data_IF_112784852750
#
_entry.id   IF_112784852750
#
_cell.length_a   1.000
_cell.length_b   1.000
_cell.length_c   1.000
_cell.angle_alpha   90.00
_cell.angle_beta   90.00
_cell.angle_gamma   90.00
#
_symmetry.space_group_name_H-M   'P 1'
#
loop_
_entity.id
_entity.type
_entity.pdbx_description
1 polymer ?
#
# COMPACT_ATOMS: atom_id res chain seq x y z
N UNK A 1 5.93 4.58 2.04
CA UNK A 1 7.19 4.98 2.74
C UNK A 1 8.36 4.11 3.48
N UNK A 2 9.54 4.49 2.80
CA UNK A 2 10.54 3.00 3.19
C UNK A 2 11.08 3.37 4.40
N UNK A 3 10.77 4.00 5.63
CA UNK A 3 11.24 4.51 6.79
C UNK A 3 11.02 3.40 8.05
N UNK A 4 12.17 2.99 8.37
CA UNK A 4 11.63 2.04 10.01
C UNK A 4 10.60 2.79 10.90
N UNK A 5 10.07 1.16 11.22
CA UNK A 5 8.97 1.69 12.22
C UNK A 5 8.71 2.45 13.05
N UNK A 6 10.18 2.84 14.10
CA UNK A 6 10.16 3.74 14.48
C UNK A 6 10.16 5.14 14.12
N UNK A 7 9.96 5.44 13.07
CA UNK A 7 9.80 7.04 12.42
C UNK A 7 8.27 6.93 11.89
N UNK A 8 7.41 7.92 12.43
CA UNK A 8 6.32 8.02 12.03
C UNK A 8 5.93 9.10 10.95
N UNK A 9 5.24 9.34 10.47
CA UNK A 9 4.33 10.62 9.84
C UNK A 9 2.93 10.96 9.98
N UNK A 10 2.80 12.42 9.80
CA UNK A 10 1.13 12.64 9.88
C UNK A 10 1.22 12.98 8.50
N UNK A 11 0.18 12.82 7.49
CA UNK A 11 -0.33 13.69 6.22
C UNK A 11 -1.75 14.31 7.02
N UNK A 12 -2.24 15.55 6.53
CA UNK A 12 -2.94 16.51 6.93
C UNK A 12 -3.39 17.13 6.01
N UNK A 13 -5.03 16.99 5.41
CA UNK A 13 -5.89 17.43 4.54
C UNK A 13 -6.67 18.54 4.56
N UNK A 14 -6.85 19.40 4.22
CA UNK A 14 -7.96 21.02 4.22
C UNK A 14 -9.84 19.41 4.00
N UNK A 15 -10.25 20.69 3.87
CA UNK A 15 -12.07 20.24 3.79
C UNK A 15 -12.11 19.75 2.47
N UNK A 16 -11.67 20.47 1.77
CA UNK A 16 -11.67 20.19 0.15
C UNK A 16 -11.11 18.67 -0.31
N UNK A 17 -10.09 17.95 0.99
CA UNK A 17 -9.46 16.80 0.41
C UNK A 17 -8.07 17.30 0.10
N UNK A 18 -7.34 18.22 0.05
CA UNK A 18 -6.35 18.66 -0.57
C UNK A 18 -5.51 18.73 0.49
N UNK A 19 -3.88 18.13 0.07
CA UNK A 19 -2.90 18.58 1.29
C UNK A 19 -2.73 19.88 1.59
N UNK A 20 -2.70 20.09 3.05
CA UNK A 20 -2.56 21.71 3.11
C UNK A 20 -1.49 22.13 2.80
N UNK A 21 -1.14 23.33 2.67
CA UNK A 21 -0.15 24.45 1.79
C UNK A 21 0.98 24.25 2.75
N UNK A 22 2.23 24.08 2.24
CA UNK A 22 3.39 24.65 2.67
C UNK A 22 3.64 25.11 4.07
N UNK A 23 2.74 26.53 3.95
CA UNK A 23 2.83 27.73 4.67
C UNK A 23 2.24 27.07 6.32
N UNK A 24 1.03 26.45 6.28
CA UNK A 24 0.17 26.31 7.19
C UNK A 24 1.06 24.62 7.43
N UNK A 25 1.63 24.30 7.02
CA UNK A 25 2.17 23.03 7.48
C UNK A 25 3.48 23.72 8.10
N UNK A 26 3.99 24.36 7.89
CA UNK A 26 5.26 24.71 8.78
C UNK A 26 4.80 25.52 10.01
N UNK A 27 3.38 26.06 9.81
CA UNK A 27 3.35 27.21 11.24
C UNK A 27 2.96 26.07 11.84
N UNK A 28 2.51 24.89 11.96
CA UNK A 28 2.01 23.98 12.86
C UNK A 28 3.35 23.26 13.35
N UNK A 29 4.40 23.20 12.53
CA UNK A 29 5.82 22.78 12.98
C UNK A 29 6.42 23.37 13.57
N UNK A 30 6.63 25.13 13.59
CA UNK A 30 6.88 25.64 14.43
C UNK A 30 5.98 26.46 15.72
N UNK A 31 4.52 26.01 16.04
CA UNK A 31 3.71 25.66 17.21
C UNK A 31 4.20 24.61 17.58
N UNK A 32 4.01 23.58 17.49
CA UNK A 32 5.04 22.56 17.86
C UNK A 32 6.20 22.03 18.38
N UNK A 33 6.95 22.90 17.77
CA UNK A 33 8.70 23.44 18.27
C UNK A 33 8.59 24.13 19.21
N UNK A 34 7.68 25.19 19.38
CA UNK A 34 8.06 26.37 19.94
C UNK A 34 6.80 25.85 21.70
N UNK A 35 5.99 25.17 21.54
CA UNK A 35 5.16 25.39 22.34
C UNK A 35 6.15 23.98 23.42
N UNK A 36 5.89 24.97 24.95
CA UNK A 36 6.39 23.53 25.97
C UNK A 36 5.38 22.59 26.17
N UNK A 37 4.67 22.00 25.12
CA UNK A 37 3.32 21.09 25.36
C UNK A 37 4.00 19.80 26.35
N UNK A 38 3.58 19.82 27.24
CA UNK A 38 3.34 18.40 28.05
C UNK A 38 2.62 17.23 27.58
N UNK A 39 3.90 16.60 26.85
CA UNK A 39 3.00 15.79 25.74
C UNK A 39 3.26 14.28 26.73
N UNK A 40 2.11 14.41 27.44
CA UNK A 40 2.17 13.15 28.23
C UNK A 40 1.36 12.27 27.49
N UNK A 41 1.50 11.27 27.30
CA UNK A 41 0.79 10.24 26.92
C UNK A 41 -0.07 9.82 27.59
N UNK A 42 -1.46 10.08 26.42
CA UNK A 42 -2.66 9.62 27.28
C UNK A 42 -2.86 8.36 28.21
N UNK A 43 -2.71 7.87 29.37
CA UNK A 43 -2.94 6.92 30.17
C UNK A 43 -4.30 6.11 29.51
N UNK A 44 -5.35 6.63 28.64
CA UNK A 44 -5.89 6.27 28.57
C UNK A 44 -6.28 5.67 27.21
N UNK A 45 -6.40 4.29 26.94
CA UNK A 45 -6.88 4.04 25.55
C UNK A 45 -8.24 5.13 24.78
N UNK A 46 -7.58 5.34 24.04
CA UNK A 46 -9.03 6.12 22.82
C UNK A 46 -8.94 4.99 22.34
N UNK A 47 -10.55 4.34 22.01
CA UNK A 47 -11.15 3.78 21.09
C UNK A 47 -10.99 4.39 20.12
N UNK A 48 -10.49 4.80 18.76
CA UNK A 48 -11.06 5.20 17.61
C UNK A 48 -11.74 4.40 16.97
N UNK A 49 -12.96 5.39 16.72
CA UNK A 49 -13.68 4.63 15.53
C UNK A 49 -13.84 4.66 14.29
N UNK A 50 -13.41 2.74 13.78
CA UNK A 50 -13.10 2.99 12.30
C UNK A 50 -14.25 3.04 11.40
N UNK A 51 -14.14 3.71 10.60
CA UNK A 51 -16.04 3.78 9.63
C UNK A 51 -15.37 2.87 8.18
N UNK A 52 -16.20 2.06 8.46
CA UNK A 52 -16.02 0.57 7.83
C UNK A 52 -16.31 0.99 6.21
N UNK A 53 -17.35 1.61 5.82
CA UNK A 53 -18.24 2.29 4.79
C UNK A 53 -16.97 2.82 3.90
N UNK A 54 -16.13 3.81 4.29
CA UNK A 54 -15.52 4.58 3.70
C UNK A 54 -14.35 3.69 3.29
N UNK A 55 -13.91 2.39 3.81
CA UNK A 55 -12.76 1.28 2.71
C UNK A 55 -13.85 1.07 2.04
N UNK A 56 -15.02 0.21 2.18
CA UNK A 56 -15.94 0.04 1.29
C UNK A 56 -15.79 0.88 0.19
N UNK A 57 -16.22 2.33 0.25
CA UNK A 57 -15.98 3.12 -0.73
C UNK A 57 -15.02 3.31 -1.50
N UNK A 58 -13.67 3.14 -0.85
CA UNK A 58 -12.66 3.11 -1.38
C UNK A 58 -12.70 1.74 -2.28
N UNK A 59 -12.29 0.89 -1.31
CA UNK A 59 -12.24 -0.60 -2.69
C UNK A 59 -13.38 -0.68 -3.57
N UNK A 60 -14.42 -0.08 -3.52
CA UNK A 60 -15.25 0.22 -4.84
C UNK A 60 -14.37 0.76 -6.04
N UNK A 61 -13.99 2.07 -5.52
CA UNK A 61 -13.62 2.76 -6.74
C UNK A 61 -12.41 2.35 -6.97
N UNK A 62 -11.32 1.66 -6.73
CA UNK A 62 -10.14 0.60 -6.84
C UNK A 62 -10.29 -0.14 -7.97
N UNK A 63 -11.55 -0.66 -7.55
CA UNK A 63 -12.71 -1.98 -8.49
C UNK A 63 -12.99 -1.10 -9.72
N UNK A 64 -13.62 -0.01 -10.16
CA UNK A 64 -14.15 0.55 -10.73
C UNK A 64 -12.92 1.00 -12.20
N UNK A 65 -11.80 1.61 -11.60
CA UNK A 65 -10.84 1.64 -12.61
C UNK A 65 -10.38 0.55 -13.54
N UNK A 66 -10.61 -0.81 -12.96
CA UNK A 66 -10.10 -1.86 -13.71
C UNK A 66 -11.18 -2.51 -14.68
N UNK A 67 -12.67 -1.63 -14.79
CA UNK A 67 -13.68 -2.13 -15.71
C UNK A 67 -13.75 -3.47 -15.70
N UNK A 68 -14.01 -4.30 -16.85
CA UNK A 68 -14.59 -5.45 -16.54
C UNK A 68 -13.15 -6.49 -16.84
N UNK A 69 -12.32 -6.45 -16.78
CA UNK A 69 -10.84 -6.50 -17.14
C UNK A 69 -11.09 -7.81 -15.51
N UNK A 70 -11.33 -8.84 -15.18
CA UNK A 70 -11.19 -9.38 -14.27
C UNK A 70 -9.70 -10.01 -14.24
N UNK A 71 -9.16 -10.86 -12.82
CA UNK A 71 -8.20 -11.81 -12.80
C UNK A 71 -8.61 -12.90 -12.49
N UNK A 72 -10.05 -13.44 -12.82
CA UNK A 72 -10.25 -15.09 -12.63
C UNK A 72 -9.27 -15.88 -13.29
N UNK A 73 -8.91 -16.71 -12.63
CA UNK A 73 -8.23 -17.83 -12.88
C UNK A 73 -6.49 -17.35 -12.35
N UNK A 74 -5.72 -15.93 -11.94
CA UNK A 74 -4.83 -16.12 -12.04
C UNK A 74 -4.69 -16.29 -10.41
N UNK A 75 -3.32 -16.85 -10.46
CA UNK A 75 -2.80 -17.06 -8.77
C UNK A 75 -2.20 -15.90 -8.44
N UNK A 76 -1.82 -15.55 -7.24
CA UNK A 76 -1.18 -14.08 -7.02
C UNK A 76 -0.73 -14.23 -5.54
N UNK A 77 0.63 -13.47 -5.45
CA UNK A 77 1.04 -13.64 -4.28
C UNK A 77 1.33 -11.93 -4.14
N UNK A 78 0.60 -11.73 -2.99
CA UNK A 78 0.82 -9.97 -2.46
C UNK A 78 1.89 -10.50 -0.99
N UNK A 79 2.45 -9.14 -1.45
CA UNK A 79 3.53 -8.86 0.12
C UNK A 79 3.27 -7.63 0.19
N UNK A 80 2.62 -7.62 1.42
CA UNK A 80 2.05 -5.74 1.86
C UNK A 80 2.69 -5.51 3.24
N UNK A 81 3.74 -5.76 3.47
CA UNK A 81 5.16 -5.07 3.63
C UNK A 81 4.66 -4.94 5.35
N UNK A 82 3.68 -5.56 5.80
CA UNK A 82 2.71 -5.45 7.31
C UNK A 82 2.14 -4.06 7.31
N UNK A 83 2.12 -3.13 5.86
CA UNK A 83 1.57 -1.62 5.72
C UNK A 83 0.11 -1.84 5.58
N UNK A 84 -0.15 -0.48 5.19
CA UNK A 84 -1.51 -0.09 4.70
C UNK A 84 -1.98 -0.91 3.63
N UNK A 85 -1.23 -1.93 2.54
CA UNK A 85 -2.04 -2.45 1.96
C UNK A 85 -2.94 -4.01 2.71
N UNK A 86 -1.77 -4.37 3.91
CA UNK A 86 -3.07 -5.48 4.65
C UNK A 86 -4.29 -5.02 4.85
N UNK A 87 -4.63 -4.08 4.56
CA UNK A 87 -6.57 -3.58 4.84
C UNK A 87 -7.22 -4.23 4.25
N UNK A 88 -6.67 -3.71 2.54
CA UNK A 88 -7.53 -3.94 1.32
C UNK A 88 -7.56 -4.45 0.48
N UNK A 89 -5.92 -4.82 0.11
CA UNK A 89 -5.47 -5.81 -1.07
C UNK A 89 -5.80 -6.83 -1.28
N UNK A 90 -5.87 -8.06 -0.05
CA UNK A 90 -6.33 -9.41 -0.39
C UNK A 90 -7.68 -8.79 -1.34
N UNK A 91 -8.75 -7.93 -0.18
CA UNK A 91 -10.26 -8.51 -0.60
C UNK A 91 -10.33 -7.92 -2.19
N UNK A 92 -9.70 -6.49 -2.07
CA UNK A 92 -9.82 -6.25 -4.13
C UNK A 92 -9.34 -7.31 -4.88
N UNK A 93 -8.45 -7.69 -4.79
CA UNK A 93 -7.74 -8.62 -5.58
C UNK A 93 -8.66 -10.02 -6.22
N UNK A 94 -9.15 -11.12 -4.44
CA UNK A 94 -10.40 -11.86 -4.46
C UNK A 94 -11.55 -11.05 -4.80
N UNK A 95 -12.26 -9.79 -4.99
CA UNK A 95 -13.22 -9.50 -5.74
C UNK A 95 -12.94 -9.43 -6.93
N UNK A 96 -11.91 -8.44 -7.51
CA UNK A 96 -11.76 -9.17 -9.21
C UNK A 96 -11.24 -10.51 -9.62
N UNK A 97 -11.60 -11.75 -8.67
CA UNK A 97 -11.35 -13.18 -9.20
C UNK A 97 -10.26 -13.74 -8.76
N UNK A 98 -9.27 -13.30 -8.19
CA UNK A 98 -8.11 -14.27 -8.29
C UNK A 98 -7.84 -14.71 -7.42
N UNK A 99 -6.91 -16.33 -7.08
CA UNK A 99 -6.17 -16.94 -6.32
C UNK A 99 -5.59 -16.12 -5.36
N UNK A 100 -5.72 -15.91 -4.32
CA UNK A 100 -4.70 -14.74 -3.78
C UNK A 100 -4.05 -15.28 -2.36
N UNK A 101 -2.52 -15.51 -2.37
CA UNK A 101 -2.32 -15.64 -0.73
C UNK A 101 -1.31 -14.79 -0.65
N UNK A 102 -1.01 -14.18 0.47
CA UNK A 102 -0.81 -13.12 0.90
C UNK A 102 0.45 -13.58 2.39
N UNK A 103 1.61 -12.57 1.93
CA UNK A 103 2.51 -12.71 2.96
C UNK A 103 2.81 -10.88 3.65
N UNK A 104 3.56 -11.26 4.98
CA UNK A 104 3.85 -10.15 5.20
C UNK A 104 2.94 -8.92 6.10
N UNK A 105 1.60 -10.24 6.38
CA UNK A 105 0.39 -9.38 6.37
C UNK A 105 -0.26 -9.37 7.76
N UNK A 106 0.36 -9.05 9.20
CA UNK A 106 0.04 -9.02 10.36
C UNK A 106 -0.01 -7.28 10.68
N UNK A 107 -1.20 -6.72 11.07
CA UNK A 107 -1.36 -5.46 11.92
C UNK A 107 -0.11 -5.08 13.06
N UNK A 108 1.08 -5.14 12.78
CA UNK A 108 1.85 -5.10 13.51
C UNK A 108 2.87 -4.01 12.92
N UNK A 109 2.51 -2.98 13.40
CA UNK A 109 3.32 -1.63 12.79
C UNK A 109 4.87 -1.44 13.17
N UNK A 110 5.24 -2.62 13.99
CA UNK A 110 6.63 -2.34 14.42
C UNK A 110 7.29 -3.46 13.33
N UNK A 111 6.91 -3.98 12.70
CA UNK A 111 7.20 -4.91 11.44
C UNK A 111 6.98 -4.37 9.88
N UNK A 112 6.74 -2.63 9.70
CA UNK A 112 6.33 -2.53 8.40
C UNK A 112 7.98 -1.99 7.90
N UNK A 113 8.21 -2.39 6.82
CA UNK A 113 9.44 -2.18 6.15
C UNK A 113 10.33 -2.76 6.43
N UNK A 114 10.28 -3.92 7.13
CA UNK A 114 11.21 -4.74 7.82
C UNK A 114 11.52 -6.14 7.07
N UNK A 115 12.86 -6.30 6.41
CA UNK A 115 12.87 -7.25 5.35
C UNK A 115 11.79 -7.59 4.51
N UNK A 116 11.32 -6.86 4.16
CA UNK A 116 10.11 -6.93 3.17
C UNK A 116 9.42 -6.11 2.63
N UNK A 117 8.85 -6.18 1.64
CA UNK A 117 7.98 -4.98 0.99
C UNK A 117 9.00 -4.58 -0.02
N UNK A 118 8.70 -3.24 -1.41
CA UNK A 118 9.03 -3.00 -2.51
C UNK A 118 10.55 -2.81 -2.39
N UNK A 119 10.96 -2.79 -2.02
CA UNK A 119 12.73 -2.10 -1.40
C UNK A 119 13.35 -3.86 -0.69
N UNK A 120 12.64 -4.75 -0.83
CA UNK A 120 13.48 -6.28 -0.27
C UNK A 120 12.38 -7.35 -0.49
N UNK A 121 12.46 -7.49 -1.87
CA UNK A 121 12.02 -8.80 -2.20
C UNK A 121 12.18 -10.11 -3.11
N UNK A 122 13.36 -10.10 -1.66
CA UNK A 122 13.39 -11.80 -1.02
C UNK A 122 12.44 -12.51 -0.26
N UNK A 123 11.40 -12.02 0.09
CA UNK A 123 10.64 -13.12 0.35
C UNK A 123 9.46 -12.76 -0.28
N UNK A 124 9.44 -12.43 -1.45
CA UNK A 124 8.01 -12.60 -2.29
C UNK A 124 8.70 -13.73 -3.42
N UNK A 125 10.03 -13.36 -3.84
CA UNK A 125 10.50 -14.11 -4.53
C UNK A 125 10.46 -16.06 -3.99
N UNK A 126 10.89 -15.63 -2.68
CA UNK A 126 11.08 -17.30 -1.84
C UNK A 126 9.61 -17.74 -1.99
N UNK A 127 8.34 -16.88 -1.74
CA UNK A 127 7.12 -17.10 -1.74
C UNK A 127 6.61 -17.65 -2.86
N UNK A 128 7.02 -17.40 -4.28
CA UNK A 128 6.59 -17.78 -5.88
C UNK A 128 7.29 -18.95 -5.99
N UNK A 129 8.32 -19.44 -5.13
CA UNK A 129 9.35 -20.65 -5.44
C UNK A 129 8.55 -21.63 -4.51
N UNK A 130 8.38 -21.37 -3.36
CA UNK A 130 7.88 -22.31 -2.44
C UNK A 130 6.07 -22.52 -2.90
N UNK A 131 5.82 -22.01 -3.29
CA UNK A 131 4.08 -22.12 -3.96
C UNK A 131 4.14 -20.84 -5.36
N UNK A 132 4.21 -21.67 -6.65
CA UNK A 132 3.88 -20.94 -7.89
C UNK A 132 3.02 -20.11 -8.34
N UNK A 133 2.73 -18.90 -8.58
CA UNK A 133 1.89 -18.42 -8.74
C UNK A 133 2.08 -17.65 -10.25
N UNK A 134 1.17 -17.01 -10.92
CA UNK A 134 1.23 -15.96 -12.25
C UNK A 134 1.98 -15.09 -12.28
N UNK A 135 1.70 -14.17 -10.66
CA UNK A 135 2.35 -12.99 -10.64
C UNK A 135 2.72 -12.48 -8.82
N UNK A 136 3.35 -12.22 -8.75
CA UNK A 136 3.62 -11.39 -7.38
C UNK A 136 3.67 -9.99 -7.30
N UNK A 137 3.22 -9.17 -5.92
CA UNK A 137 3.24 -7.57 -6.07
C UNK A 137 3.82 -7.46 -4.90
N UNK A 138 4.98 -6.87 -4.52
CA UNK A 138 5.20 -6.43 -3.03
C UNK A 138 5.15 -4.58 -3.19
N UNK A 139 4.19 -4.20 -1.69
CA UNK A 139 4.01 -2.99 -1.51
C UNK A 139 5.16 -2.49 -0.77
N UNK A 140 5.04 -1.11 -0.90
CA UNK A 140 5.88 -0.78 0.43
C UNK A 140 4.60 -0.02 1.93
N UNK A 141 5.17 0.63 2.44
CA UNK A 141 4.41 0.42 3.99
C UNK A 141 3.58 1.21 3.73
N UNK A 142 3.48 2.57 2.84
CA UNK A 142 2.04 3.47 3.22
C UNK A 142 1.07 2.99 1.40
N UNK A 143 1.68 1.91 0.28
CA UNK A 143 1.35 1.15 -0.35
C UNK A 143 1.23 1.95 -1.43
N UNK A 144 2.40 3.61 -1.83
CA UNK A 144 2.40 3.82 -2.62
C UNK A 144 3.31 3.78 -4.12
N UNK A 145 3.59 3.05 -3.61
CA UNK A 145 4.61 1.96 -4.65
C UNK A 145 4.49 0.53 -4.74
N UNK A 146 4.45 -0.18 -5.68
CA UNK A 146 4.29 -1.37 -6.19
C UNK A 146 5.63 -1.73 -7.37
N UNK A 147 6.65 -3.01 -6.61
CA UNK A 147 7.29 -3.41 -7.51
C UNK A 147 6.40 -5.54 -7.76
N UNK A 148 6.02 -5.88 -9.13
CA UNK A 148 6.04 -7.06 -9.74
C UNK A 148 6.80 -8.25 -9.70
N UNK A 149 6.62 -9.27 -9.71
CA UNK A 149 7.48 -10.26 -10.12
C UNK A 149 6.70 -11.71 -10.93
N UNK A 150 6.99 -11.73 -12.26
CA UNK A 150 6.02 -12.87 -12.88
C UNK A 150 6.72 -14.25 -12.34
N UNK A 151 5.85 -15.20 -13.45
CA UNK A 151 5.70 -16.76 -13.01
C UNK A 151 7.31 -16.95 -12.92
N UNK A 152 8.52 -16.43 -13.82
CA UNK A 152 9.89 -16.71 -14.07
C UNK A 152 10.61 -15.83 -13.17
N UNK A 153 10.43 -15.38 -12.17
CA UNK A 153 11.10 -14.61 -11.36
C UNK A 153 11.57 -12.91 -11.52
N UNK A 154 11.53 -12.52 -12.95
CA UNK A 154 11.92 -11.64 -13.60
C UNK A 154 10.85 -10.66 -12.43
N UNK A 155 11.76 -9.09 -12.30
CA UNK A 155 11.42 -7.92 -11.76
C UNK A 155 10.52 -7.20 -12.52
N UNK A 156 9.51 -6.53 -12.17
CA UNK A 156 8.45 -5.72 -13.25
C UNK A 156 8.55 -3.99 -12.23
N UNK A 157 9.48 -3.58 -12.69
CA UNK A 157 9.47 -1.96 -12.04
C UNK A 157 8.72 -1.04 -12.68
N UNK A 158 8.67 0.09 -12.40
CA UNK A 158 8.19 1.15 -13.29
C UNK A 158 7.87 1.61 -14.23
N UNK A 159 9.47 1.13 -15.02
CA UNK A 159 9.73 1.39 -16.26
C UNK A 159 8.96 0.49 -17.20
N UNK A 160 9.27 -0.88 -16.52
CA UNK A 160 8.27 -2.08 -17.41
C UNK A 160 6.65 -1.54 -17.23
N UNK A 161 5.98 -0.90 -16.11
CA UNK A 161 4.49 -0.84 -16.01
C UNK A 161 4.07 0.78 -17.02
N UNK A 162 5.05 1.24 -17.12
CA UNK A 162 5.31 2.60 -17.97
C UNK A 162 5.03 2.41 -19.95
N UNK A 163 6.01 1.25 -19.81
CA UNK A 163 6.33 0.75 -21.45
C UNK A 163 4.70 -0.11 -21.86
N UNK A 164 4.18 -0.35 -20.85
CA UNK A 164 3.17 -1.85 -21.26
C UNK A 164 1.81 -0.69 -21.43
N UNK A 165 2.11 0.90 -19.93
CA UNK A 165 0.68 1.13 -20.20
C UNK A 165 0.95 2.61 -21.62
N UNK A 166 2.08 2.33 -22.17
CA UNK A 166 2.83 3.23 -23.39
C UNK A 166 2.05 2.64 -24.55
N UNK A 167 1.89 1.62 -24.53
CA UNK A 167 2.19 0.19 -25.64
C UNK A 167 0.39 0.46 -26.04
N UNK A 168 -0.37 0.21 -24.85
CA UNK A 168 -1.70 -0.25 -24.82
C UNK A 168 -2.70 1.25 -25.16
N UNK A 169 -2.00 2.57 -24.63
CA UNK A 169 -2.61 3.44 -25.04
C UNK A 169 -1.90 3.77 -26.47
N UNK A 170 -1.36 3.66 -27.04
CA UNK A 170 -0.87 3.63 -28.39
C UNK A 170 -1.84 2.95 -29.49
N UNK A 171 -2.11 1.67 -29.13
CA UNK A 171 -2.86 0.58 -29.71
C UNK A 171 -4.54 1.09 -29.42
N UNK A 172 -5.12 2.11 -29.00
CA UNK A 172 -6.27 2.59 -28.56
C UNK A 172 -6.77 3.65 -29.15
N UNK A 173 -5.54 3.94 -30.42
CA UNK A 173 -5.78 4.71 -31.26
C UNK A 173 -5.73 4.34 -32.87
#
# INVERSE_FOLDING_TARGET
>A
RDDRPEYNGIKIFDSNGEKISKNLENKIQHFIEESNLDISVPTKKISLKTNKDLMDIYIQSLINTIGEAGLSGMKIILDTCYGSATTCAKKIFQILGADVRVINNSKNGLKINMNCGSTNLEPLKKALIESPADMGFSFDGDADRVIGIDSKGNVLDGDHILFLWGRELMEQK
#
